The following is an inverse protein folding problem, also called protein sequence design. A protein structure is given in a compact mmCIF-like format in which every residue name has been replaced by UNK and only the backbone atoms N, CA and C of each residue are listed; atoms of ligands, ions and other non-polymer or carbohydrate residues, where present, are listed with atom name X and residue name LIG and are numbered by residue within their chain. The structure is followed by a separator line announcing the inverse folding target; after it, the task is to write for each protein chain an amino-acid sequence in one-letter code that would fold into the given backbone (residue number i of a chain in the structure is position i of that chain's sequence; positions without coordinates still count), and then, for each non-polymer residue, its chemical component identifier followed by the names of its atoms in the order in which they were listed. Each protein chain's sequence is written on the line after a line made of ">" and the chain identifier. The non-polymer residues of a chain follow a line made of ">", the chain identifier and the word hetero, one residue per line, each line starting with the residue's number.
data_IF_974537419586
#
_entry.id   IF_974537419586
#
_cell.length_a   1.000
_cell.length_b   1.000
_cell.length_c   1.000
_cell.angle_alpha   90.00
_cell.angle_beta   90.00
_cell.angle_gamma   90.00
#
_symmetry.space_group_name_H-M   'P 1'
#
loop_
_entity.id
_entity.type
_entity.pdbx_description
1 polymer ?
#
# COMPACT_ATOMS: atom_id res chain seq x y z
N UNK A 1 21.99 1.56 11.25
CA UNK A 1 21.84 2.82 10.43
C UNK A 1 22.61 3.25 8.98
N UNK A 2 22.50 3.80 8.33
CA UNK A 2 22.92 4.17 6.86
C UNK A 2 24.16 4.05 6.59
N UNK A 3 24.64 2.87 5.32
CA UNK A 3 25.66 2.54 4.71
C UNK A 3 25.74 2.36 3.66
N UNK A 4 26.78 3.19 2.94
CA UNK A 4 27.63 3.22 1.81
C UNK A 4 27.99 2.16 0.85
N UNK A 5 28.40 0.89 2.00
CA UNK A 5 29.13 0.17 1.85
C UNK A 5 28.64 -0.93 2.50
N UNK A 6 29.11 -2.45 2.08
CA UNK A 6 29.27 -3.38 2.90
C UNK A 6 29.98 -3.45 4.46
N UNK A 7 29.80 -3.65 5.32
CA UNK A 7 30.31 -4.12 6.63
C UNK A 7 29.99 -5.23 7.62
N UNK A 8 30.81 -5.44 8.36
CA UNK A 8 30.09 -6.50 9.71
C UNK A 8 29.12 -6.63 10.34
N UNK A 9 28.22 -5.12 10.26
CA UNK A 9 27.05 -4.88 11.24
C UNK A 9 25.85 -4.91 10.09
N UNK A 10 26.38 -4.91 8.59
CA UNK A 10 24.79 -5.47 7.14
C UNK A 10 25.71 -4.73 6.14
N UNK A 11 25.11 -5.10 4.99
CA UNK A 11 24.82 -4.52 3.80
C UNK A 11 24.97 -3.20 3.57
N UNK A 12 25.32 -2.69 2.54
CA UNK A 12 25.08 -1.42 2.05
C UNK A 12 23.58 -0.99 1.98
N UNK A 13 23.48 0.07 2.33
CA UNK A 13 21.73 0.51 2.09
C UNK A 13 21.46 1.97 1.87
N UNK A 14 22.58 1.87 0.92
CA UNK A 14 22.28 3.84 0.34
C UNK A 14 22.98 3.15 -1.11
N UNK A 15 22.11 3.28 -2.40
CA UNK A 15 22.32 3.53 -3.52
C UNK A 15 22.43 5.12 -3.98
N UNK A 16 23.49 5.47 -4.68
CA UNK A 16 23.72 6.64 -5.60
C UNK A 16 23.10 6.45 -6.82
N UNK A 17 22.05 7.76 -7.00
CA UNK A 17 22.05 8.43 -8.17
C UNK A 17 20.85 7.03 -9.16
N UNK A 18 20.14 6.48 -8.72
CA UNK A 18 19.58 5.02 -9.23
C UNK A 18 18.66 5.58 -10.37
N UNK A 19 18.84 4.95 -11.15
CA UNK A 19 17.81 5.62 -12.51
C UNK A 19 16.17 4.74 -11.89
N UNK A 20 15.48 5.82 -12.29
CA UNK A 20 13.96 5.72 -12.47
C UNK A 20 13.38 5.43 -13.59
N UNK A 21 12.41 4.74 -13.83
CA UNK A 21 11.84 4.45 -14.99
C UNK A 21 10.09 4.94 -14.61
N UNK A 22 10.42 6.08 -15.22
CA UNK A 22 9.04 6.72 -14.93
C UNK A 22 8.69 6.39 -16.75
N UNK A 23 6.92 6.49 -16.30
CA UNK A 23 6.02 6.02 -17.27
C UNK A 23 5.91 7.11 -18.26
N UNK A 24 5.16 7.15 -19.61
CA UNK A 24 4.96 7.82 -20.08
C UNK A 24 3.79 9.08 -19.79
N UNK A 25 2.71 8.94 -18.75
CA UNK A 25 1.78 9.08 -17.51
C UNK A 25 2.51 10.43 -16.95
N UNK A 26 3.87 9.38 -16.26
CA UNK A 26 4.41 10.12 -15.25
C UNK A 26 5.23 11.50 -15.70
N UNK A 27 5.88 11.39 -16.94
CA UNK A 27 6.11 12.22 -18.07
C UNK A 27 4.96 13.21 -18.49
N UNK A 28 3.98 13.07 -18.98
CA UNK A 28 3.20 14.01 -19.86
C UNK A 28 2.37 14.53 -18.31
N UNK A 29 2.55 14.19 -16.70
CA UNK A 29 2.00 14.69 -15.42
C UNK A 29 3.21 16.09 -15.08
N UNK A 30 4.37 15.88 -15.93
CA UNK A 30 5.40 16.82 -15.58
C UNK A 30 5.13 17.89 -15.73
N UNK A 31 4.75 18.34 -16.39
CA UNK A 31 4.87 19.98 -17.71
C UNK A 31 6.28 19.77 -18.44
N UNK A 32 5.70 21.39 -18.72
CA UNK A 32 6.94 21.76 -20.50
C UNK A 32 8.47 21.93 -19.47
N UNK A 33 8.63 22.08 -18.40
CA UNK A 33 9.66 22.56 -17.98
C UNK A 33 11.00 21.35 -17.37
N UNK A 34 10.59 20.21 -17.38
CA UNK A 34 11.14 18.91 -17.16
C UNK A 34 11.81 18.54 -18.52
N UNK A 35 12.93 18.36 -18.54
CA UNK A 35 14.19 17.77 -19.40
C UNK A 35 13.50 16.77 -19.83
N UNK A 36 12.88 16.20 -21.09
CA UNK A 36 12.47 15.30 -21.83
C UNK A 36 13.51 13.89 -21.52
N UNK A 37 13.75 13.78 -20.36
CA UNK A 37 14.44 12.43 -20.23
C UNK A 37 13.41 11.58 -19.88
N UNK A 38 13.18 10.28 -20.18
CA UNK A 38 12.51 9.11 -20.32
C UNK A 38 12.64 8.41 -18.73
N UNK A 39 14.36 8.65 -18.42
CA UNK A 39 14.94 8.66 -17.54
C UNK A 39 15.25 9.28 -16.08
N UNK A 40 14.48 9.67 -14.92
CA UNK A 40 14.90 10.31 -14.01
C UNK A 40 15.76 10.24 -13.16
N UNK A 41 16.70 10.97 -12.24
CA UNK A 41 18.04 9.95 -11.50
C UNK A 41 17.20 11.12 -10.16
N UNK A 42 17.55 10.04 -9.02
CA UNK A 42 17.57 10.12 -7.26
C UNK A 42 18.35 10.66 -7.25
N UNK A 43 18.57 11.74 -6.20
CA UNK A 43 20.56 11.86 -5.86
C UNK A 43 21.27 10.74 -5.10
N UNK A 44 20.01 10.19 -4.10
CA UNK A 44 20.46 9.24 -3.18
C UNK A 44 18.96 8.21 -2.85
N UNK A 45 18.89 6.83 -2.87
CA UNK A 45 17.79 5.86 -2.36
C UNK A 45 18.54 5.55 -1.42
N UNK A 46 17.74 5.05 -0.39
CA UNK A 46 18.28 4.63 1.16
C UNK A 46 16.88 3.66 1.14
N UNK A 47 17.50 2.17 1.16
CA UNK A 47 16.67 1.24 1.21
C UNK A 47 16.56 0.78 2.68
N UNK A 48 15.33 -0.52 3.23
CA UNK A 48 15.30 -1.43 4.37
C UNK A 48 15.97 -2.31 4.07
N UNK A 49 16.04 -3.03 4.97
CA UNK A 49 16.78 -4.23 5.51
C UNK A 49 16.44 -5.24 4.31
N UNK A 50 15.20 -5.66 3.49
CA UNK A 50 14.61 -6.16 2.42
C UNK A 50 14.94 -5.82 1.09
N UNK A 51 16.16 -4.52 1.34
CA UNK A 51 16.87 -4.03 0.10
C UNK A 51 15.78 -3.01 -1.03
N UNK A 52 13.92 -3.03 -0.16
CA UNK A 52 12.94 -2.03 -0.60
C UNK A 52 13.19 -0.22 -0.53
N UNK A 53 13.07 0.46 -1.27
CA UNK A 53 12.69 1.49 -1.42
C UNK A 53 12.53 2.59 -0.11
N UNK A 54 13.14 3.21 0.69
CA UNK A 54 12.43 3.14 2.31
C UNK A 54 12.31 5.25 2.08
N UNK A 55 13.59 5.25 1.87
CA UNK A 55 13.76 7.27 1.35
C UNK A 55 14.13 7.27 0.40
N UNK A 56 13.56 8.64 -0.55
CA UNK A 56 14.03 9.03 -1.46
C UNK A 56 14.39 10.50 -0.82
N UNK A 57 16.03 10.80 -1.33
CA UNK A 57 16.77 12.23 -0.63
C UNK A 57 17.16 12.63 -1.75
N UNK A 58 16.66 13.98 -1.83
CA UNK A 58 16.76 14.95 -2.99
C UNK A 58 18.05 15.89 -2.63
N UNK A 59 18.65 15.98 -3.08
CA UNK A 59 19.97 17.18 -2.62
C UNK A 59 19.65 18.61 -3.27
N UNK A 60 20.12 19.92 -2.79
CA UNK A 60 20.07 21.18 -3.96
C UNK A 60 21.55 21.47 -3.18
N UNK A 61 21.47 22.83 -3.96
CA UNK A 61 22.82 23.49 -3.88
C UNK A 61 22.31 24.42 -2.36
N UNK A 62 23.67 24.63 -1.83
CA UNK A 62 23.42 25.39 -0.38
C UNK A 62 22.56 26.66 -0.82
N UNK A 63 22.74 27.41 -1.48
CA UNK A 63 22.03 28.29 -1.95
C UNK A 63 20.69 28.25 -2.40
N UNK A 64 19.79 27.43 -2.87
CA UNK A 64 18.73 26.82 -3.14
C UNK A 64 17.74 26.00 -2.18
N UNK A 65 16.70 26.69 -2.03
CA UNK A 65 15.15 26.07 -1.05
C UNK A 65 15.37 24.70 -1.43
N UNK A 66 15.19 23.30 -0.36
CA UNK A 66 15.21 22.04 -0.72
C UNK A 66 13.61 21.85 -1.42
N UNK A 67 12.80 22.84 -1.37
CA UNK A 67 11.60 22.78 -1.24
C UNK A 67 10.87 22.80 -2.56
N UNK A 68 12.13 23.63 -3.63
CA UNK A 68 11.78 23.32 -4.90
C UNK A 68 11.98 22.00 -5.78
N UNK A 69 12.35 21.40 -4.82
CA UNK A 69 12.50 20.10 -5.69
C UNK A 69 11.56 19.01 -4.83
N UNK A 70 10.28 20.03 -4.09
CA UNK A 70 9.36 18.80 -3.24
C UNK A 70 8.39 17.95 -4.37
N UNK A 71 8.10 18.78 -5.56
CA UNK A 71 6.86 17.67 -6.17
C UNK A 71 7.56 16.42 -6.71
N UNK A 72 8.68 17.15 -7.43
CA UNK A 72 10.27 15.89 -8.07
C UNK A 72 10.29 14.26 -6.91
N UNK A 73 10.89 15.10 -6.12
CA UNK A 73 11.10 14.10 -4.97
C UNK A 73 10.07 13.03 -4.73
N UNK A 74 8.63 13.76 -4.62
CA UNK A 74 7.35 12.66 -4.31
C UNK A 74 7.11 11.60 -5.47
N UNK A 75 7.13 12.68 -6.87
CA UNK A 75 6.84 11.51 -7.68
C UNK A 75 7.52 10.50 -8.01
N UNK A 76 8.91 11.01 -7.59
CA UNK A 76 10.56 9.65 -7.53
C UNK A 76 9.92 8.69 -6.44
N UNK A 77 9.46 8.97 -5.55
CA UNK A 77 8.78 8.02 -4.13
C UNK A 77 8.44 7.16 -4.38
N UNK A 78 6.81 7.53 -5.11
CA UNK A 78 5.68 7.12 -5.44
C UNK A 78 5.72 6.13 -6.57
N UNK A 79 6.86 6.99 -7.24
CA UNK A 79 7.26 5.92 -8.78
C UNK A 79 8.30 4.69 -8.00
N UNK A 80 9.32 4.97 -6.75
CA UNK A 80 9.72 3.79 -6.35
C UNK A 80 9.24 3.23 -5.15
N UNK A 81 8.03 3.74 -4.90
CA UNK A 81 7.20 3.62 -3.61
C UNK A 81 7.57 3.54 -2.24
N UNK A 82 9.02 4.35 -2.12
CA UNK A 82 9.44 5.04 -1.32
C UNK A 82 8.16 5.70 -0.56
N UNK A 83 8.25 5.34 1.21
CA UNK A 83 7.40 5.89 1.89
C UNK A 83 8.11 7.39 2.51
N UNK A 84 9.34 7.66 2.57
CA UNK A 84 9.33 9.02 2.51
C UNK A 84 10.44 9.80 2.10
N UNK A 85 10.49 11.42 1.97
CA UNK A 85 11.17 11.70 1.00
C UNK A 85 12.10 12.73 2.19
N UNK A 86 13.35 12.91 1.83
CA UNK A 86 13.74 14.11 2.34
C UNK A 86 14.91 14.81 1.60
N UNK A 87 14.08 16.28 1.58
CA UNK A 87 15.06 17.45 1.03
C UNK A 87 15.95 18.21 1.74
N UNK A 88 17.00 18.11 1.15
CA UNK A 88 18.25 18.73 1.50
C UNK A 88 19.21 19.91 0.79
N UNK A 89 19.58 20.62 1.34
CA UNK A 89 20.33 21.54 0.80
C UNK A 89 22.37 22.01 1.51
N UNK A 90 22.04 20.72 2.40
CA UNK A 90 23.25 20.32 3.27
C UNK A 90 22.73 21.77 5.10
N UNK A 91 22.31 22.60 4.68
CA UNK A 91 21.83 23.56 5.88
C UNK A 91 20.70 23.27 6.52
N UNK A 92 19.66 23.06 5.84
CA UNK A 92 18.37 22.93 5.64
C UNK A 92 17.78 21.05 5.69
N UNK A 93 17.33 20.82 6.25
CA UNK A 93 16.55 19.54 5.85
C UNK A 93 15.23 19.53 6.06
N UNK A 94 14.43 18.89 5.29
CA UNK A 94 13.33 18.36 5.32
C UNK A 94 12.78 17.03 5.33
N UNK A 95 11.89 16.79 6.48
CA UNK A 95 11.81 15.49 6.46
C UNK A 95 10.51 14.86 5.78
N UNK A 96 10.07 14.23 4.94
CA UNK A 96 8.46 14.60 4.54
C UNK A 96 7.95 13.02 4.81
N UNK A 97 6.57 12.43 5.33
CA UNK A 97 6.15 11.30 5.26
C UNK A 97 4.91 11.70 4.33
N UNK A 98 4.80 10.46 3.01
CA UNK A 98 4.15 10.82 2.44
C UNK A 98 3.00 10.33 2.57
N UNK A 99 2.30 9.86 3.83
CA UNK A 99 1.04 9.52 4.29
C UNK A 99 0.42 10.24 5.03
N UNK A 100 1.82 11.22 5.24
CA UNK A 100 1.29 12.34 6.73
C UNK A 100 1.64 13.80 5.99
N UNK A 101 0.45 14.47 5.20
CA UNK A 101 0.36 16.27 5.11
C UNK A 101 1.88 16.32 4.38
N UNK A 102 2.33 17.40 5.08
CA UNK A 102 3.65 18.83 4.48
C UNK A 102 4.96 18.02 5.20
N UNK A 103 6.33 18.14 4.11
CA UNK A 103 7.33 18.04 4.93
C UNK A 103 7.46 19.46 5.93
N UNK A 104 8.35 18.50 6.86
CA UNK A 104 8.57 19.11 8.42
C UNK A 104 10.03 19.53 8.22
N UNK A 105 10.53 20.61 9.00
CA UNK A 105 12.05 20.90 8.97
C UNK A 105 12.67 19.98 10.16
N UNK A 106 13.71 19.63 9.82
CA UNK A 106 14.27 18.41 10.83
C UNK A 106 15.71 18.71 11.11
N UNK A 107 16.19 18.90 12.46
CA UNK A 107 17.79 19.37 12.98
C UNK A 107 18.85 17.88 12.60
N UNK A 108 18.48 16.71 12.34
CA UNK A 108 19.08 15.72 11.85
C UNK A 108 18.43 14.54 11.46
N UNK A 109 19.18 14.04 10.22
CA UNK A 109 18.62 13.02 9.61
C UNK A 109 18.28 11.78 10.43
N UNK A 110 16.81 11.08 9.98
CA UNK A 110 16.32 9.87 10.82
C UNK A 110 17.61 9.12 10.28
N UNK A 111 17.45 8.06 11.85
CA UNK A 111 18.47 7.10 11.59
C UNK A 111 17.10 5.89 11.07
N UNK A 112 18.02 4.84 10.53
CA UNK A 112 17.28 3.80 9.62
C UNK A 112 16.69 3.12 11.01
N UNK A 113 17.01 2.99 12.42
CA UNK A 113 16.30 1.99 13.21
C UNK A 113 15.07 3.28 13.63
N UNK A 114 15.71 4.51 13.88
CA UNK A 114 14.41 5.54 14.60
C UNK A 114 13.07 5.15 13.36
N UNK A 115 13.38 5.11 11.84
CA UNK A 115 12.21 5.09 10.69
C UNK A 115 11.78 3.63 10.67
N UNK A 116 12.07 2.73 11.28
CA UNK A 116 12.54 0.74 11.49
C UNK A 116 11.60 0.00 12.70
N UNK A 117 11.87 1.03 13.52
CA UNK A 117 12.66 -0.28 14.39
C UNK A 117 11.64 0.70 15.85
N UNK A 118 10.97 2.02 15.68
CA UNK A 118 9.79 2.18 16.78
C UNK A 118 8.83 2.79 16.90
N UNK A 119 8.06 3.57 15.86
CA UNK A 119 6.69 4.04 16.16
C UNK A 119 5.88 3.22 14.14
N UNK A 120 6.46 3.65 13.47
CA UNK A 120 5.49 2.92 12.46
C UNK A 120 5.04 1.58 12.15
N UNK A 121 5.58 0.57 12.60
CA UNK A 121 5.49 -0.61 12.55
C UNK A 121 4.42 -1.00 13.82
N UNK A 122 4.78 -0.43 14.79
CA UNK A 122 4.23 -0.65 16.64
C UNK A 122 2.72 0.11 16.06
N UNK A 123 2.90 1.49 15.54
CA UNK A 123 1.87 2.39 15.55
C UNK A 123 1.01 1.77 14.33
N UNK A 124 1.00 1.24 13.19
CA UNK A 124 0.42 0.48 12.33
C UNK A 124 -0.06 -0.49 12.60
N UNK A 125 0.57 -1.28 13.26
CA UNK A 125 -0.09 -3.02 14.37
C UNK A 125 -1.01 -2.66 14.80
N UNK A 126 -0.98 -1.05 15.63
CA UNK A 126 -1.96 -0.80 17.07
C UNK A 126 -3.11 -0.25 16.09
N UNK A 127 -2.66 0.58 15.47
CA UNK A 127 -3.94 0.66 14.12
C UNK A 127 -4.97 -0.02 13.55
N UNK A 128 -3.73 -1.08 13.27
CA UNK A 128 -4.67 -2.11 12.55
C UNK A 128 -5.53 -2.79 14.10
N UNK A 129 -5.29 -3.26 15.22
CA UNK A 129 -5.67 -3.74 16.46
C UNK A 129 -7.10 -3.29 16.65
N UNK A 130 -6.86 -1.96 16.73
CA UNK A 130 -7.52 -1.00 16.91
C UNK A 130 -9.18 -0.42 16.26
N UNK A 131 -8.56 -1.00 15.08
CA UNK A 131 -9.76 -0.41 13.88
C UNK A 131 -11.01 -0.74 13.75
N UNK A 132 -11.90 0.05 14.25
CA UNK A 132 -13.27 -0.53 13.99
C UNK A 132 -14.02 -1.35 13.29
N UNK A 133 -13.74 -2.29 13.20
CA UNK A 133 -14.73 -3.81 12.14
C UNK A 133 -16.34 -3.84 12.76
N UNK A 134 -17.12 -2.93 11.81
CA UNK A 134 -18.57 -3.21 11.94
C UNK A 134 -18.99 -3.63 10.56
N UNK A 135 -20.73 -3.62 10.66
CA UNK A 135 -21.37 -4.01 9.68
C UNK A 135 -21.14 -3.78 8.70
N UNK A 136 -20.71 -2.57 8.74
CA UNK A 136 -20.85 -1.14 7.53
C UNK A 136 -18.87 -1.13 7.22
N UNK A 137 -18.18 -1.76 7.25
CA UNK A 137 -16.91 -1.24 7.04
C UNK A 137 -16.34 -1.61 5.55
N UNK A 138 -17.11 -2.20 4.95
CA UNK A 138 -17.06 -2.92 3.32
C UNK A 138 -18.19 -1.47 2.55
N UNK A 139 -18.86 -1.21 3.34
CA UNK A 139 -20.09 -0.96 2.90
C UNK A 139 -19.23 0.94 2.72
N UNK A 140 -18.71 1.28 3.51
CA UNK A 140 -17.65 2.64 3.71
C UNK A 140 -17.38 2.74 1.88
N UNK A 141 -16.28 1.71 1.99
CA UNK A 141 -15.59 1.64 0.46
C UNK A 141 -16.00 1.34 -0.75
N UNK A 142 -17.39 1.18 -0.63
CA UNK A 142 -18.46 0.97 -1.51
C UNK A 142 -19.07 2.72 -2.07
N UNK A 143 -19.56 3.18 -0.82
CA UNK A 143 -20.16 4.60 -1.10
C UNK A 143 -19.74 5.15 0.28
N UNK A 144 -18.73 6.18 0.68
CA UNK A 144 -18.22 7.15 1.63
C UNK A 144 -19.56 7.73 1.55
N UNK A 145 -20.58 8.17 0.76
CA UNK A 145 -21.25 9.38 0.68
C UNK A 145 -22.22 8.90 2.14
N UNK A 146 -22.71 7.61 2.12
CA UNK A 146 -23.10 6.86 2.77
C UNK A 146 -23.23 7.48 4.32
N UNK A 147 -21.69 7.95 5.03
CA UNK A 147 -21.94 8.55 6.37
C UNK A 147 -22.95 9.84 6.73
N UNK A 148 -22.99 10.63 5.30
CA UNK A 148 -23.94 11.92 4.85
C UNK A 148 -25.22 11.61 4.61
N UNK A 149 -25.31 10.69 4.35
CA UNK A 149 -27.00 10.24 4.21
C UNK A 149 -28.11 10.58 5.48
N UNK A 150 -28.73 11.23 4.73
CA UNK A 150 -30.01 11.50 6.19
C UNK A 150 -29.98 9.94 6.58
N UNK A 151 -30.76 8.73 6.00
CA UNK A 151 -30.41 7.29 6.19
C UNK A 151 -30.01 7.11 7.16
N UNK A 152 -28.73 7.00 6.92
CA UNK A 152 -27.37 7.01 7.77
C UNK A 152 -27.47 7.52 9.35
N UNK A 153 -27.86 9.08 8.90
CA UNK A 153 -28.03 9.97 10.22
C UNK A 153 -29.13 10.04 11.22
N UNK A 154 -29.97 9.15 10.77
CA UNK A 154 -31.25 8.54 11.75
C UNK A 154 -31.15 7.28 12.51
N UNK A 155 -29.51 6.68 12.33
CA UNK A 155 -29.14 5.38 13.20
C UNK A 155 -30.25 4.34 12.79
N UNK A 156 -31.07 4.29 11.83
CA UNK A 156 -32.62 3.15 11.85
C UNK A 156 -31.65 2.34 10.93
N UNK A 157 -31.50 1.14 11.75
CA UNK A 157 -30.30 0.15 11.00
C UNK A 157 -31.43 -0.75 9.75
N UNK A 158 -32.64 -0.80 9.61
CA UNK A 158 -33.26 -1.61 8.65
C UNK A 158 -33.62 -0.62 7.07
N UNK A 159 -33.71 0.87 7.55
CA UNK A 159 -34.03 1.91 6.73
C UNK A 159 -32.03 1.69 5.84
N UNK A 160 -31.11 1.89 6.66
CA UNK A 160 -29.65 1.55 6.55
C UNK A 160 -29.26 0.16 5.33
N UNK A 161 -29.90 -0.36 5.88
CA UNK A 161 -29.92 -1.75 4.98
C UNK A 161 -30.81 -1.80 3.68
N UNK A 162 -31.96 -1.51 4.09
CA UNK A 162 -32.94 -1.11 2.45
C UNK A 162 -32.44 -0.24 1.82
N UNK A 163 -31.82 0.62 2.15
CA UNK A 163 -30.96 1.01 1.20
C UNK A 163 -29.52 0.89 0.42
N UNK A 164 -28.66 -0.13 1.45
CA UNK A 164 -27.69 -0.94 1.22
C UNK A 164 -28.32 -1.62 0.04
N UNK A 165 -29.17 -2.62 0.30
CA UNK A 165 -30.02 -3.58 -1.17
C UNK A 165 -30.22 -2.69 -2.31
N UNK A 166 -30.83 -1.72 -2.18
CA UNK A 166 -31.60 -1.06 -3.32
C UNK A 166 -30.32 -0.40 -4.04
N UNK A 167 -29.11 -0.11 -3.63
CA UNK A 167 -27.72 0.70 -4.42
C UNK A 167 -26.73 -0.71 -4.31
N UNK A 168 -27.07 -1.80 -4.34
CA UNK A 168 -26.47 -2.91 -4.25
C UNK A 168 -25.29 -3.10 -3.06
N UNK A 169 -25.16 -2.28 -2.77
CA UNK A 169 -23.36 -1.67 -1.45
C UNK A 169 -24.01 -3.48 -0.58
N UNK A 170 -22.64 -4.12 -0.63
CA UNK A 170 -22.78 -5.28 0.43
C UNK A 170 -21.94 -4.94 1.76
N UNK A 171 -22.91 -5.22 2.68
CA UNK A 171 -22.93 -5.57 4.12
C UNK A 171 -22.08 -6.52 5.05
N UNK A 172 -21.34 -6.52 5.60
CA UNK A 172 -20.32 -7.31 6.05
C UNK A 172 -21.57 -8.72 7.23
N UNK A 173 -21.67 -9.69 6.93
CA UNK A 173 -22.79 -10.67 7.97
C UNK A 173 -21.61 -10.64 9.30
N UNK A 174 -22.39 -10.56 10.15
CA UNK A 174 -21.62 -11.14 11.97
C UNK A 174 -20.55 -12.21 11.64
N UNK A 175 -20.74 -13.31 11.02
CA UNK A 175 -19.44 -14.59 11.09
C UNK A 175 -18.34 -13.92 10.15
N UNK A 176 -18.28 -12.98 9.07
CA UNK A 176 -17.62 -12.23 8.74
C UNK A 176 -16.75 -11.09 9.55
N UNK A 177 -17.35 -10.41 10.00
CA UNK A 177 -17.27 -9.31 11.08
C UNK A 177 -16.20 -10.30 12.17
N UNK A 178 -16.88 -11.38 12.92
CA UNK A 178 -15.85 -12.00 13.40
C UNK A 178 -14.43 -12.60 13.47
N UNK A 179 -14.48 -12.99 12.04
CA UNK A 179 -13.29 -13.48 11.44
C UNK A 179 -12.54 -12.44 11.18
N UNK A 180 -12.71 -11.29 10.42
CA UNK A 180 -11.93 -9.93 10.62
C UNK A 180 -11.36 -9.78 12.01
N UNK A 181 -12.61 -9.50 13.05
CA UNK A 181 -11.91 -9.49 14.15
C UNK A 181 -10.89 -10.24 15.06
N UNK A 182 -10.93 -11.53 14.33
CA UNK A 182 -9.76 -12.96 14.75
C UNK A 182 -8.93 -12.39 14.43
N UNK A 183 -8.76 -11.87 13.16
CA UNK A 183 -7.53 -11.55 12.89
C UNK A 183 -6.64 -10.45 13.56
N UNK A 184 -7.23 -9.39 13.63
CA UNK A 184 -6.68 -8.44 14.78
C UNK A 184 -6.34 -8.40 16.10
N UNK A 185 -7.05 -9.67 17.15
CA UNK A 185 -6.78 -10.41 17.71
C UNK A 185 -5.66 -11.83 18.08
N UNK A 186 -5.90 -12.64 16.85
CA UNK A 186 -4.18 -13.06 15.94
C UNK A 186 -3.50 -12.30 15.95
N UNK A 187 -3.05 -10.96 15.17
CA UNK A 187 -1.93 -9.94 15.23
C UNK A 187 -1.85 -9.76 16.29
N UNK A 188 -2.54 -9.19 17.64
CA UNK A 188 -2.28 -8.78 18.99
C UNK A 188 -1.78 -9.94 19.08
N UNK A 189 -1.67 -10.89 19.30
CA UNK A 189 -0.94 -12.66 19.61
C UNK A 189 0.39 -12.89 19.21
N UNK A 190 0.64 -11.05 18.10
CA UNK A 190 2.06 -12.10 17.30
C UNK A 190 1.97 -12.53 16.27
N UNK A 191 0.80 -13.42 16.05
CA UNK A 191 0.60 -14.20 15.07
C UNK A 191 0.79 -13.85 13.39
N UNK A 192 1.23 -14.09 12.33
CA UNK A 192 0.96 -13.51 11.16
C UNK A 192 1.06 -14.76 10.37
N UNK A 193 0.22 -16.35 10.92
CA UNK A 193 -0.68 -16.68 9.65
C UNK A 193 -2.03 -16.98 10.03
N UNK A 194 -3.23 -17.22 8.96
CA UNK A 194 -4.47 -17.07 9.76
C UNK A 194 -5.29 -17.83 8.48
N UNK A 195 -5.87 -18.70 9.09
CA UNK A 195 -6.91 -19.77 8.57
C UNK A 195 -8.40 -19.64 8.93
N UNK A 196 -9.00 -19.48 7.34
CA UNK A 196 -10.89 -19.21 7.69
C UNK A 196 -10.78 -20.65 7.15
N UNK A 197 -11.86 -21.45 7.48
CA UNK A 197 -13.11 -22.04 7.69
C UNK A 197 -14.17 -21.75 6.80
N UNK A 198 -14.44 -21.21 5.50
CA UNK A 198 -15.82 -20.65 5.25
C UNK A 198 -16.49 -21.62 3.50
N UNK A 199 -17.94 -22.41 4.36
CA UNK A 199 -18.49 -22.88 2.97
C UNK A 199 -18.41 -22.12 2.31
N UNK A 200 -19.18 -22.64 0.44
CA UNK A 200 -19.13 -21.89 -0.41
C UNK A 200 -20.59 -21.01 -0.42
N UNK A 201 -20.30 -20.14 -0.87
CA UNK A 201 -21.51 -19.09 -0.69
C UNK A 201 -21.87 -18.29 0.46
N UNK A 202 -21.00 -17.83 1.09
CA UNK A 202 -20.82 -17.53 2.56
C UNK A 202 -20.23 -15.97 2.36
N UNK A 203 -19.57 -15.66 1.31
CA UNK A 203 -18.94 -14.35 1.13
C UNK A 203 -17.20 -14.45 1.54
N UNK A 204 -16.27 -15.48 0.80
CA UNK A 204 -15.14 -15.45 1.22
C UNK A 204 -14.74 -14.28 0.52
N UNK A 205 -15.13 -13.95 -0.67
CA UNK A 205 -14.45 -12.85 -1.52
C UNK A 205 -14.80 -11.25 -0.37
N UNK A 206 -15.81 -11.31 0.12
CA UNK A 206 -16.15 -9.93 0.58
C UNK A 206 -15.41 -10.14 2.11
N UNK A 207 -15.47 -11.32 2.80
CA UNK A 207 -14.38 -11.39 4.03
C UNK A 207 -13.00 -10.76 3.63
N UNK A 208 -12.29 -11.10 2.81
CA UNK A 208 -11.26 -11.36 2.13
C UNK A 208 -10.26 -9.80 1.67
N UNK A 209 -11.88 -9.24 1.36
CA UNK A 209 -11.99 -7.61 1.18
C UNK A 209 -11.71 -6.63 2.30
N UNK A 210 -12.32 -7.26 3.43
CA UNK A 210 -12.45 -6.76 4.86
C UNK A 210 -10.93 -6.74 5.20
N UNK A 211 -10.51 -8.15 5.26
CA UNK A 211 -9.03 -8.33 5.77
C UNK A 211 -8.28 -7.54 4.66
N UNK A 212 -8.33 -7.00 3.16
CA UNK A 212 -7.25 -5.96 2.80
C UNK A 212 -7.38 -5.11 3.21
N UNK A 213 -8.56 -4.38 3.49
CA UNK A 213 -8.84 -3.09 3.53
C UNK A 213 -8.47 -3.10 4.69
N UNK A 214 -8.34 -3.82 5.62
CA UNK A 214 -7.75 -3.98 7.29
C UNK A 214 -6.49 -3.56 7.13
N UNK A 215 -5.87 -4.53 6.40
CA UNK A 215 -4.02 -3.92 6.72
C UNK A 215 -3.49 -2.97 5.27
N UNK A 216 -4.12 -2.79 4.68
CA UNK A 216 -3.34 -1.63 3.68
C UNK A 216 -4.16 -0.25 4.47
N UNK A 217 -5.59 0.20 5.16
CA UNK A 217 -6.21 1.60 5.71
C UNK A 217 -5.01 1.41 7.03
N UNK A 218 -4.50 0.16 7.72
CA UNK A 218 -3.09 0.45 8.66
C UNK A 218 -1.92 0.52 8.34
N UNK A 219 -1.59 0.46 7.11
CA UNK A 219 -0.47 0.44 7.15
C UNK A 219 0.43 -0.51 7.07
N UNK A 220 0.05 -1.65 7.79
CA UNK A 220 1.05 -2.97 7.87
C UNK A 220 1.06 -3.66 6.43
N UNK A 221 0.29 -3.37 5.14
CA UNK A 221 -0.01 -3.76 3.92
C UNK A 221 0.45 -2.71 3.47
N UNK A 222 1.05 -2.55 2.67
CA UNK A 222 0.92 -2.22 1.22
C UNK A 222 0.65 -2.63 -0.44
N UNK A 223 0.86 -3.69 -0.25
CA UNK A 223 0.77 -4.50 -1.44
C UNK A 223 0.29 -5.98 -0.71
N UNK A 224 -0.60 -6.59 -1.12
CA UNK A 224 -1.24 -7.62 -1.22
C UNK A 224 -1.40 -8.83 -2.89
N UNK A 225 -0.81 -9.96 -2.63
CA UNK A 225 -1.24 -11.19 -3.46
C UNK A 225 -2.39 -11.76 -2.91
N UNK A 226 -3.30 -11.84 -3.86
CA UNK A 226 -4.80 -12.60 -3.99
C UNK A 226 -4.34 -13.98 -4.98
N UNK A 227 -4.43 -15.05 -4.09
CA UNK A 227 -4.54 -15.89 -5.61
C UNK A 227 -5.83 -16.90 -5.02
N UNK A 228 -6.43 -17.49 -6.29
CA UNK A 228 -7.75 -17.59 -6.98
C UNK A 228 -6.94 -19.11 -7.20
N UNK A 229 -7.86 -20.19 -7.49
CA UNK A 229 -7.52 -21.63 -7.59
C UNK A 229 -7.68 -21.80 -9.54
N UNK A 230 -8.40 -20.85 -9.81
CA UNK A 230 -8.64 -21.17 -11.36
C UNK A 230 -8.79 -19.86 -12.17
N UNK A 231 -8.28 -19.42 -13.28
CA UNK A 231 -8.09 -18.59 -14.14
C UNK A 231 -9.31 -18.34 -14.26
N UNK A 232 -10.91 -18.86 -14.66
CA UNK A 232 -11.97 -18.13 -14.28
C UNK A 232 -12.39 -16.93 -13.31
N UNK A 233 -11.95 -17.89 -12.27
CA UNK A 233 -12.04 -16.64 -11.08
C UNK A 233 -11.04 -15.40 -10.96
N UNK A 234 -10.24 -14.96 -11.91
CA UNK A 234 -8.88 -14.01 -11.65
C UNK A 234 -9.67 -12.75 -12.06
N UNK A 235 -10.78 -12.99 -13.11
CA UNK A 235 -11.62 -12.04 -13.63
C UNK A 235 -12.80 -11.65 -12.79
N UNK A 236 -13.70 -12.28 -12.01
CA UNK A 236 -14.50 -12.69 -10.88
C UNK A 236 -14.18 -11.66 -9.80
N UNK A 237 -13.27 -12.33 -8.86
CA UNK A 237 -12.10 -11.52 -8.00
C UNK A 237 -11.91 -9.90 -8.04
N UNK A 238 -11.17 -9.69 -9.24
CA UNK A 238 -10.79 -8.57 -9.78
C UNK A 238 -11.99 -7.43 -9.78
N UNK A 239 -13.27 -8.13 -9.76
CA UNK A 239 -14.32 -7.01 -10.19
C UNK A 239 -14.91 -7.01 -9.15
N UNK A 240 -15.22 -8.28 -8.36
CA UNK A 240 -15.82 -8.21 -6.66
C UNK A 240 -14.39 -7.15 -5.67
N UNK A 241 -13.29 -7.65 -6.11
CA UNK A 241 -12.45 -6.84 -5.09
C UNK A 241 -12.13 -5.00 -5.43
N UNK A 242 -12.77 -4.96 -6.63
CA UNK A 242 -12.32 -3.34 -7.22
C UNK A 242 -13.98 -2.69 -6.28
N UNK A 243 -15.20 -3.69 -7.08
CA UNK A 243 -16.52 -3.54 -6.32
C UNK A 243 -16.40 -2.53 -4.74
N UNK A 244 -15.85 -3.47 -4.15
CA UNK A 244 -15.43 -3.56 -2.54
C UNK A 244 -14.68 -2.67 -1.89
N UNK A 245 -13.49 -2.23 -2.75
CA UNK A 245 -12.45 -1.60 -2.37
C UNK A 245 -12.36 -0.31 -3.25
N UNK A 246 -13.33 0.28 -3.88
CA UNK A 246 -13.02 1.20 -4.96
C UNK A 246 -12.98 2.47 -4.75
N UNK A 247 -13.76 2.79 -3.34
CA UNK A 247 -13.84 4.31 -2.96
C UNK A 247 -12.05 4.23 -1.61
N UNK A 248 -12.07 3.29 -1.54
CA UNK A 248 -10.52 3.77 -0.15
C UNK A 248 -9.40 3.52 -1.46
N UNK A 249 -9.33 4.10 -2.61
CA UNK A 249 -8.40 4.44 -3.60
C UNK A 249 -7.02 3.20 -3.73
N UNK A 250 -7.30 1.49 -3.64
CA UNK A 250 -6.88 0.51 -3.99
C UNK A 250 -6.80 -0.07 -4.74
N UNK A 251 -5.96 -0.07 -5.64
CA UNK A 251 -5.83 -0.31 -7.06
C UNK A 251 -6.15 -2.00 -7.09
N UNK A 252 -6.55 -2.63 -7.43
CA UNK A 252 -6.59 -3.71 -8.47
C UNK A 252 -6.41 -4.58 -9.37
N UNK A 253 -5.35 -5.59 -10.08
CA UNK A 253 -5.16 -5.49 -11.46
C UNK A 253 -5.01 -7.35 -11.34
N UNK A 254 -5.00 -8.22 -12.38
CA UNK A 254 -4.72 -9.43 -12.50
C UNK A 254 -3.10 -9.17 -13.43
N UNK A 255 -2.31 -10.47 -12.95
CA UNK A 255 -1.36 -10.81 -12.92
C UNK A 255 -1.31 -10.98 -14.43
N UNK A 256 -0.72 -10.03 -15.48
CA UNK A 256 -0.43 -10.45 -16.86
C UNK A 256 -1.23 -9.82 -17.79
N UNK A 257 -2.70 -9.35 -17.27
CA UNK A 257 -3.51 -9.00 -17.90
C UNK A 257 -2.42 -7.36 -19.05
N UNK A 258 -2.34 -6.52 -17.96
CA UNK A 258 -1.32 -5.50 -18.86
C UNK A 258 0.15 -5.65 -17.83
N UNK A 259 1.19 -5.42 -18.48
CA UNK A 259 2.47 -5.51 -17.61
C UNK A 259 2.47 -4.02 -17.01
N UNK A 260 2.09 -3.30 -16.89
CA UNK A 260 2.59 -2.01 -16.26
C UNK A 260 1.42 -2.06 -14.93
N UNK A 261 0.14 -2.55 -14.78
CA UNK A 261 -1.05 -2.57 -14.61
C UNK A 261 -0.86 -3.35 -13.35
N UNK A 262 -0.40 -4.11 -13.16
CA UNK A 262 -0.51 -5.02 -11.55
C UNK A 262 1.19 -4.72 -10.81
N UNK A 263 1.97 -4.39 -11.67
CA UNK A 263 3.20 -3.74 -11.36
C UNK A 263 2.89 -2.87 -10.05
N UNK A 264 2.09 -1.56 -10.36
CA UNK A 264 1.23 -0.66 -9.49
C UNK A 264 0.52 -0.87 -8.63
N UNK A 265 -0.08 -1.80 -9.12
CA UNK A 265 -1.27 -2.26 -8.37
C UNK A 265 -1.48 -2.59 -6.63
N UNK A 266 -2.05 -2.35 -5.95
CA UNK A 266 -2.02 -2.34 -4.47
C UNK A 266 -2.45 -4.16 -4.29
N UNK A 267 -3.33 -4.37 -4.81
CA UNK A 267 -3.46 -6.00 -4.97
C UNK A 267 -3.53 -6.45 -6.23
N UNK A 268 -2.70 -8.12 -6.29
CA UNK A 268 -2.47 -8.32 -7.71
C UNK A 268 -3.37 -9.57 -7.34
N UNK A 269 -4.54 -9.85 -8.27
CA UNK A 269 -5.18 -11.49 -8.70
C UNK A 269 -4.01 -12.50 -9.07
N UNK A 270 -4.11 -13.59 -8.84
CA UNK A 270 -3.19 -14.28 -9.96
C UNK A 270 -4.04 -15.75 -9.21
N UNK A 271 -4.03 -16.72 -10.24
CA UNK A 271 -4.07 -18.16 -9.90
C UNK A 271 -2.54 -18.74 -9.74
N UNK A 272 -2.77 -19.76 -8.74
CA UNK A 272 -1.52 -20.61 -8.11
C UNK A 272 -0.95 -21.31 -9.30
N UNK A 273 -1.49 -21.94 -10.30
CA UNK A 273 -0.57 -22.42 -11.58
C UNK A 273 -0.10 -21.13 -12.28
N UNK A 274 -0.98 -20.16 -12.74
CA UNK A 274 -0.30 -18.65 -13.79
C UNK A 274 1.23 -18.48 -12.75
N UNK A 275 0.92 -18.19 -11.36
CA UNK A 275 2.07 -17.76 -10.28
C UNK A 275 3.69 -18.69 -10.42
N UNK A 276 2.55 -20.01 -10.64
CA UNK A 276 4.01 -21.66 -10.33
C UNK A 276 4.72 -21.83 -11.19
N UNK A 277 4.05 -21.48 -13.16
CA UNK A 277 4.42 -21.65 -14.16
C UNK A 277 5.69 -21.23 -14.82
N UNK A 278 7.11 -22.32 -14.56
CA UNK A 278 8.57 -22.07 -14.99
C UNK A 278 9.11 -21.66 -13.85
N UNK A 279 8.46 -21.85 -12.75
CA UNK A 279 9.40 -20.78 -11.51
C UNK A 279 9.64 -18.88 -11.77
N UNK A 280 8.80 -18.74 -12.83
CA UNK A 280 8.80 -17.50 -13.57
C UNK A 280 8.35 -16.29 -12.37
N UNK A 281 7.53 -17.12 -11.74
CA UNK A 281 7.66 -15.55 -10.43
C UNK A 281 8.84 -15.73 -9.09
N UNK A 282 9.99 -16.11 -9.45
CA UNK A 282 11.45 -15.97 -9.05
C UNK A 282 12.11 -15.27 -9.56
N UNK A 283 11.43 -14.84 -10.56
CA UNK A 283 12.15 -14.03 -11.83
C UNK A 283 11.71 -12.93 -11.75
N UNK A 284 10.59 -12.70 -11.65
CA UNK A 284 9.80 -11.70 -11.40
C UNK A 284 9.40 -10.81 -10.24
N UNK A 285 9.21 -11.67 -8.91
CA UNK A 285 9.13 -11.71 -8.10
C UNK A 285 9.80 -11.30 -6.60
N UNK A 286 10.31 -10.94 -5.56
CA UNK A 286 10.97 -11.35 -4.56
C UNK A 286 10.05 -11.49 -3.55
N UNK A 287 10.51 -12.04 -2.16
CA UNK A 287 9.58 -12.77 -1.29
C UNK A 287 9.00 -11.25 -0.23
N UNK A 288 9.56 -10.08 -0.66
CA UNK A 288 9.37 -9.01 -0.26
C UNK A 288 8.39 -8.76 -1.06
N UNK A 289 7.96 -9.07 -2.45
CA UNK A 289 7.22 -7.52 -3.25
C UNK A 289 5.89 -7.92 -2.19
N UNK A 290 5.57 -8.55 -1.51
CA UNK A 290 3.88 -8.51 -0.96
C UNK A 290 4.13 -9.10 0.46
N UNK A 291 3.22 -8.00 1.27
CA UNK A 291 3.09 -8.01 2.34
C UNK A 291 1.95 -8.85 3.15
N UNK A 292 0.80 -9.07 2.49
CA UNK A 292 0.30 -10.33 2.56
C UNK A 292 -0.05 -10.77 1.26
N UNK A 293 -0.53 -12.48 1.91
CA UNK A 293 -0.65 -13.21 0.38
C UNK A 293 -2.47 -13.72 1.39
N UNK A 294 -3.35 -13.73 0.62
CA UNK A 294 -4.58 -14.59 0.59
C UNK A 294 -4.12 -15.60 -0.40
N UNK A 295 -4.72 -17.12 -0.23
CA UNK A 295 -5.48 -18.09 -1.20
C UNK A 295 -6.32 -18.85 -0.51
#
# INVERSE_FOLDING_TARGET
>A
GWRFFDTEVGDANICLEPNVKLTQKDIDEFGEDFEKTKNGFVDYLLLDDKKNPLIVLEAKKERINPLFAKEQARKYANSLRAKYVILSNGEIHYFWNLSKGNPEIITALPTYESLVESKALNSSTQALINMNVGKYFIALSQDPSLENNIVWKMHNEEEIEKYCREKEIRILRYYQINAIKSVQEAVRNKKNRFLFEMATGTGKTLTAAGVIKLFIRSEVANRVLFLVDRLELENQAKKDLMKYLSKDGIKVSVYKENKDDWIKADVVVSTIQSFSLDNKYRKIFKPSDFDLVIS
#
